data_IF_913169096773
#
_entry.id   IF_913169096773
#
_cell.length_a   1.000
_cell.length_b   1.000
_cell.length_c   1.000
_cell.angle_alpha   90.00
_cell.angle_beta   90.00
_cell.angle_gamma   90.00
#
_symmetry.space_group_name_H-M   'P 1'
#
loop_
_entity.id
_entity.type
_entity.pdbx_description
1 polymer ?
#
# COMPACT_ATOMS: atom_id res chain seq x y z
N UNK A 1 -8.28 10.59 14.25
CA UNK A 1 -7.44 9.72 13.24
C UNK A 1 -8.75 9.20 12.40
N UNK A 2 -8.18 9.18 10.79
CA UNK A 2 -9.03 7.87 9.86
C UNK A 2 -8.17 6.86 9.50
N UNK A 3 -8.70 6.17 8.71
CA UNK A 3 -8.44 5.00 8.46
C UNK A 3 -8.33 4.70 7.04
N UNK A 4 -7.41 4.02 6.44
CA UNK A 4 -7.32 3.70 5.11
C UNK A 4 -7.13 2.61 4.93
N UNK A 5 -7.65 1.86 3.71
CA UNK A 5 -7.44 0.71 3.27
C UNK A 5 -6.26 1.03 2.20
N UNK A 6 -5.08 0.97 1.95
CA UNK A 6 -4.10 0.95 1.34
C UNK A 6 -3.55 -0.04 0.42
N UNK A 7 -3.49 -0.43 -1.01
CA UNK A 7 -3.41 -1.02 -2.21
C UNK A 7 -2.41 -0.93 -2.59
N UNK A 8 -0.97 -1.37 -2.52
CA UNK A 8 -0.07 -1.58 -3.93
C UNK A 8 -0.51 -2.85 -4.62
N UNK A 9 -0.45 -2.66 -5.96
CA UNK A 9 -0.18 -3.66 -7.15
C UNK A 9 0.82 -3.10 -8.47
N UNK A 10 1.93 -4.22 -8.21
CA UNK A 10 3.06 -4.25 -8.85
C UNK A 10 4.42 -4.85 -8.23
N UNK A 11 5.19 -4.63 -8.68
CA UNK A 11 6.60 -5.50 -9.02
C UNK A 11 6.11 -6.60 -8.50
N UNK A 12 5.59 -7.60 -8.62
CA UNK A 12 5.26 -8.95 -8.81
C UNK A 12 4.07 -9.25 -7.41
N UNK A 13 4.07 -7.70 -6.88
CA UNK A 13 2.79 -8.84 -5.63
C UNK A 13 1.78 -7.36 -5.79
N UNK A 14 0.93 -8.06 -5.03
CA UNK A 14 -0.55 -7.74 -5.07
C UNK A 14 -0.75 -7.45 -3.29
N UNK A 15 -0.65 -6.46 -2.34
CA UNK A 15 -0.33 -6.01 -0.88
C UNK A 15 -1.45 -5.03 -0.30
N UNK A 16 -1.40 -5.09 0.68
CA UNK A 16 -2.91 -4.26 0.94
C UNK A 16 -2.90 -4.34 2.68
N UNK A 17 -3.19 -2.89 3.36
CA UNK A 17 -2.88 -2.69 4.55
C UNK A 17 -3.96 -1.66 5.15
N UNK A 18 -4.05 -1.50 6.33
CA UNK A 18 -5.10 -0.62 6.54
C UNK A 18 -4.21 0.74 7.86
N UNK A 19 -4.08 1.52 7.43
CA UNK A 19 -2.70 2.45 7.74
C UNK A 19 -3.78 3.67 8.00
N UNK A 20 -3.38 4.07 9.43
CA UNK A 20 -4.01 5.45 9.81
C UNK A 20 -3.31 6.57 9.41
N UNK A 21 -3.98 7.72 9.01
CA UNK A 21 -3.55 8.81 8.91
C UNK A 21 -4.39 10.51 9.32
N UNK A 22 -3.87 11.08 10.32
CA UNK A 22 -4.89 12.10 10.46
C UNK A 22 -5.33 13.18 9.91
N UNK A 23 -5.33 12.71 8.44
CA UNK A 23 -5.78 13.27 7.24
C UNK A 23 -5.46 12.88 5.95
N UNK A 24 -6.64 13.11 5.13
CA UNK A 24 -6.42 12.57 3.57
C UNK A 24 -4.59 12.48 3.26
N UNK A 25 -4.30 11.15 3.06
CA UNK A 25 -2.81 11.07 2.67
C UNK A 25 -2.45 11.36 1.76
N UNK A 26 -1.09 11.86 1.30
CA UNK A 26 -0.79 12.81 0.18
C UNK A 26 0.04 11.42 -0.35
N UNK A 27 0.52 11.37 -1.91
CA UNK A 27 1.35 10.29 -2.75
C UNK A 27 2.61 10.40 -1.61
N UNK A 28 2.93 11.09 -1.58
CA UNK A 28 4.72 11.03 -0.30
C UNK A 28 4.55 10.45 0.80
N UNK A 29 3.43 10.59 1.31
CA UNK A 29 2.77 9.91 2.43
C UNK A 29 2.50 8.34 2.39
N UNK A 30 1.93 8.10 1.19
CA UNK A 30 1.78 6.69 0.93
C UNK A 30 2.64 6.11 0.69
N UNK A 31 3.71 6.38 -0.10
CA UNK A 31 4.88 5.96 -0.52
C UNK A 31 5.49 5.53 0.68
N UNK A 32 6.02 6.21 1.82
CA UNK A 32 6.58 6.26 2.72
C UNK A 32 6.29 5.56 3.71
N UNK A 33 4.85 5.35 4.32
CA UNK A 33 4.44 4.07 4.92
C UNK A 33 4.09 3.08 4.28
N UNK A 34 4.04 2.63 3.08
CA UNK A 34 3.52 1.77 2.16
C UNK A 34 5.10 0.95 2.06
N UNK A 35 6.33 1.45 2.12
CA UNK A 35 7.84 0.96 2.37
C UNK A 35 8.19 0.22 3.64
N UNK A 36 7.58 1.45 4.69
CA UNK A 36 7.47 0.94 6.31
C UNK A 36 7.24 -0.42 6.50
N UNK A 37 5.56 -0.27 6.00
CA UNK A 37 4.90 -1.46 6.48
C UNK A 37 5.42 -2.80 5.58
N UNK A 38 6.03 -2.95 4.07
CA UNK A 38 6.52 -3.69 3.18
C UNK A 38 8.15 -4.42 4.16
N UNK A 39 8.33 -3.21 4.45
CA UNK A 39 9.84 -3.65 5.10
C UNK A 39 9.64 -4.61 6.85
N UNK A 40 8.77 -4.01 7.19
CA UNK A 40 8.96 -4.84 8.51
C UNK A 40 7.44 -5.74 8.05
N UNK A 41 7.00 -5.97 7.09
CA UNK A 41 6.06 -7.35 7.20
C UNK A 41 4.67 -6.87 7.51
N UNK A 42 4.11 -5.93 7.43
CA UNK A 42 2.70 -5.67 7.84
C UNK A 42 1.76 -5.09 6.43
N UNK A 43 1.96 -5.59 5.65
CA UNK A 43 1.02 -5.39 4.67
C UNK A 43 0.66 -6.78 4.19
N UNK A 44 -0.73 -7.12 4.06
CA UNK A 44 -0.83 -8.58 4.05
C UNK A 44 -0.86 -8.94 2.14
N UNK A 45 -0.04 -9.80 1.80
CA UNK A 45 0.12 -9.67 0.43
C UNK A 45 -1.03 -10.59 0.04
N UNK A 46 -1.81 -10.57 -0.83
CA UNK A 46 -3.20 -11.30 -1.43
C UNK A 46 -2.60 -12.05 -2.26
N UNK A 47 -1.84 -11.54 -3.27
CA UNK A 47 -1.77 -12.13 -4.54
C UNK A 47 -0.22 -12.17 -4.88
N UNK A 48 0.55 -13.35 -4.74
CA UNK A 48 2.12 -13.32 -4.71
C UNK A 48 2.19 -14.00 -6.43
N UNK A 49 2.84 -12.98 -7.31
CA UNK A 49 2.09 -14.06 -9.00
C UNK A 49 3.59 -12.82 -9.73
N UNK A 50 3.41 -13.34 -11.16
CA UNK A 50 4.06 -12.96 -12.12
C UNK A 50 3.78 -11.46 -12.59
N UNK A 51 3.86 -10.57 -12.06
CA UNK A 51 3.21 -8.73 -12.44
C UNK A 51 4.78 -8.60 -13.29
N UNK A 52 4.92 -8.35 -14.53
CA UNK A 52 5.94 -7.75 -15.51
C UNK A 52 5.89 -6.28 -15.42
N UNK A 53 5.36 -5.66 -14.65
CA UNK A 53 5.27 -4.26 -14.39
C UNK A 53 6.70 -3.97 -14.13
N UNK A 54 7.90 -3.78 -14.32
CA UNK A 54 8.94 -3.62 -13.94
C UNK A 54 9.06 -2.14 -13.20
N UNK A 55 9.29 -2.31 -12.61
CA UNK A 55 9.89 -0.01 -11.49
C UNK A 55 8.40 0.76 -11.48
N UNK A 56 7.46 -0.02 -12.17
CA UNK A 56 5.93 0.62 -11.71
C UNK A 56 4.96 -0.10 -10.91
N UNK A 57 4.27 1.10 -10.07
CA UNK A 57 3.90 -0.08 -8.99
C UNK A 57 2.45 1.04 -9.21
N UNK A 58 1.33 0.92 -9.17
CA UNK A 58 -0.22 1.56 -8.34
C UNK A 58 -0.42 1.08 -6.71
N UNK A 59 -0.08 2.71 -6.05
CA UNK A 59 -0.81 2.72 -4.75
C UNK A 59 -2.79 3.63 -5.01
N UNK A 60 -3.06 2.73 -4.06
CA UNK A 60 -4.51 3.00 -4.41
C UNK A 60 -5.47 3.17 -2.84
N UNK A 61 -6.37 3.92 -2.61
CA UNK A 61 -6.36 4.23 -1.31
C UNK A 61 -7.57 4.71 -1.08
N UNK A 62 -8.39 4.07 0.08
CA UNK A 62 -9.94 4.10 0.45
C UNK A 62 -10.00 4.41 1.87
N UNK A 63 -11.29 5.60 2.08
CA UNK A 63 -11.04 5.68 4.07
C UNK A 63 -12.02 4.42 4.15
N UNK A 64 -11.89 3.96 5.32
CA UNK A 64 -12.04 2.75 5.97
C UNK A 64 -13.01 3.55 7.02
N UNK A 65 -14.10 2.70 8.02
CA UNK A 65 -14.39 2.82 8.93
C UNK A 65 -14.07 1.57 10.08
#
# INVERSE_FOLDING_TARGET
MKKYKVRLVGMGIEAVAIIPFDSEPTIEKLENNVAYYLNNNLMKVEQDGNFYAKNRYMLTYEEVN
#
